data_IF_550534088955
#
_entry.id   IF_550534088955
#
_cell.length_a   1.000
_cell.length_b   1.000
_cell.length_c   1.000
_cell.angle_alpha   90.00
_cell.angle_beta   90.00
_cell.angle_gamma   90.00
#
_symmetry.space_group_name_H-M   'P 1'
#
loop_
_entity.id
_entity.type
_entity.pdbx_description
1 polymer ?
#
# COMPACT_ATOMS: atom_id res chain seq x y z
N UNK A 1 37.68 50.82 24.18
CA UNK A 1 37.86 50.70 23.11
C UNK A 1 37.25 49.49 22.96
N UNK A 2 36.68 49.40 21.72
CA UNK A 2 35.77 47.93 20.75
C UNK A 2 35.72 46.67 21.97
N UNK A 3 34.25 47.10 21.71
CA UNK A 3 33.19 46.13 21.74
C UNK A 3 33.52 44.29 20.52
N UNK A 4 33.36 43.78 20.65
CA UNK A 4 33.44 42.16 19.83
C UNK A 4 32.32 41.23 20.74
N UNK A 5 31.24 41.45 20.38
CA UNK A 5 30.01 40.74 19.17
C UNK A 5 30.19 39.03 19.87
N UNK A 6 29.21 38.73 20.64
CA UNK A 6 28.77 37.28 20.88
C UNK A 6 28.47 36.62 18.81
N UNK A 7 29.03 35.26 18.72
CA UNK A 7 29.11 33.92 17.73
C UNK A 7 27.65 33.36 18.70
N UNK A 8 26.64 33.53 17.69
CA UNK A 8 25.43 32.30 17.95
C UNK A 8 26.38 31.02 17.07
N UNK A 9 26.51 29.95 17.80
CA UNK A 9 26.32 28.64 17.55
C UNK A 9 25.67 28.11 16.13
N UNK A 10 26.32 27.55 15.09
CA UNK A 10 25.63 27.45 14.08
C UNK A 10 24.88 26.30 13.92
N UNK A 11 24.22 25.64 14.77
CA UNK A 11 22.50 25.16 14.73
C UNK A 11 21.61 25.41 13.98
N UNK A 12 21.51 26.45 14.46
CA UNK A 12 19.85 27.35 13.62
C UNK A 12 19.44 26.97 11.98
N UNK A 13 20.20 27.16 11.68
CA UNK A 13 20.84 27.27 9.92
C UNK A 13 20.54 25.96 9.43
N UNK A 14 21.05 24.59 10.16
CA UNK A 14 20.08 23.66 9.53
C UNK A 14 18.83 22.49 9.69
N UNK A 15 18.22 23.52 11.01
CA UNK A 15 16.88 23.30 10.41
C UNK A 15 15.85 24.20 9.54
N UNK A 16 16.48 25.39 9.37
CA UNK A 16 15.59 26.42 8.45
C UNK A 16 15.92 25.74 7.07
N UNK A 17 17.02 25.12 6.60
CA UNK A 17 17.30 23.98 5.40
C UNK A 17 16.60 23.11 5.19
N UNK A 18 15.78 21.93 6.25
CA UNK A 18 14.81 20.96 6.12
C UNK A 18 14.19 21.89 6.15
N UNK A 19 13.06 22.44 6.58
CA UNK A 19 11.78 23.91 6.17
C UNK A 19 11.53 24.42 4.90
N UNK A 20 12.69 24.50 4.28
CA UNK A 20 12.98 25.35 3.61
C UNK A 20 12.22 24.59 2.17
N UNK A 21 13.05 23.33 2.38
CA UNK A 21 12.62 22.40 1.04
C UNK A 21 11.29 21.72 0.80
N UNK A 22 10.36 22.13 2.02
CA UNK A 22 8.79 21.77 2.10
C UNK A 22 7.87 22.34 1.46
N UNK A 23 8.29 24.01 0.91
CA UNK A 23 7.51 24.66 0.62
C UNK A 23 7.36 25.22 -0.98
N UNK A 24 7.06 24.60 -2.29
CA UNK A 24 6.73 24.43 -3.20
C UNK A 24 5.87 23.33 -3.74
N UNK A 25 5.06 22.16 -2.85
CA UNK A 25 4.63 21.10 -3.39
C UNK A 25 3.72 21.82 -4.98
N UNK A 26 3.76 21.76 -6.14
CA UNK A 26 2.68 21.79 -7.07
C UNK A 26 1.52 22.27 -6.86
N UNK A 27 0.88 22.55 -7.58
CA UNK A 27 -0.51 22.91 -6.70
C UNK A 27 -1.61 21.30 -7.47
N UNK A 28 -0.90 21.00 -8.67
CA UNK A 28 -1.20 19.05 -8.72
C UNK A 28 -0.54 18.07 -8.41
N UNK A 29 0.95 18.46 -7.74
CA UNK A 29 0.66 17.41 -6.35
C UNK A 29 -0.24 17.63 -5.40
N UNK A 30 -0.48 18.71 -5.36
CA UNK A 30 -1.38 19.02 -3.73
C UNK A 30 -2.34 18.38 -3.75
N UNK A 31 -3.09 18.67 -5.36
CA UNK A 31 -4.44 17.89 -5.61
C UNK A 31 -4.28 16.12 -5.28
N UNK A 32 -3.30 15.95 -6.13
CA UNK A 32 -2.74 14.25 -6.30
C UNK A 32 -2.98 13.58 -4.76
N UNK A 33 -2.08 14.56 -3.52
CA UNK A 33 -2.17 14.08 -2.30
C UNK A 33 -3.59 14.07 -1.21
N UNK A 34 -4.23 14.97 -2.53
CA UNK A 34 -5.78 15.29 -1.09
C UNK A 34 -6.73 13.78 -1.83
N UNK A 35 -6.10 13.69 -3.43
CA UNK A 35 -7.53 12.93 -4.06
C UNK A 35 -6.89 11.53 -3.04
N UNK A 36 -5.32 11.15 -3.22
CA UNK A 36 -5.10 9.62 -2.37
C UNK A 36 -5.47 9.68 -0.72
N UNK A 37 -5.62 10.47 0.10
CA UNK A 37 -6.04 10.90 1.16
C UNK A 37 -7.55 10.41 0.96
N UNK A 38 -8.43 10.99 0.45
CA UNK A 38 -9.62 10.43 0.19
C UNK A 38 -9.85 9.18 0.03
N UNK A 39 -9.43 8.31 -1.30
CA UNK A 39 -9.02 7.09 -1.44
C UNK A 39 -8.67 6.37 0.12
N UNK A 40 -7.56 6.44 0.86
CA UNK A 40 -6.90 5.83 1.44
C UNK A 40 -8.31 5.77 3.08
N UNK A 41 -8.83 7.52 3.15
CA UNK A 41 -9.93 7.10 4.38
C UNK A 41 -11.00 6.21 3.68
N UNK A 42 -11.43 6.18 2.34
CA UNK A 42 -12.46 5.00 2.30
C UNK A 42 -12.22 3.68 2.70
N UNK A 43 -11.11 3.63 2.13
CA UNK A 43 -10.16 2.57 2.55
C UNK A 43 -10.33 2.05 4.18
N UNK A 44 -9.79 2.97 5.12
CA UNK A 44 -10.44 2.57 6.35
C UNK A 44 -11.33 2.70 6.08
N UNK A 45 -12.71 3.02 6.32
CA UNK A 45 -14.00 3.18 6.19
C UNK A 45 -14.29 2.34 6.44
N UNK A 46 -14.61 1.35 5.03
CA UNK A 46 -14.63 0.17 4.82
C UNK A 46 -14.18 -1.08 5.08
N UNK A 47 -12.74 -0.84 6.29
CA UNK A 47 -11.95 -1.87 7.00
C UNK A 47 -12.94 -1.87 8.33
N UNK A 48 -13.24 -0.64 8.66
CA UNK A 48 -14.18 -0.36 9.89
C UNK A 48 -15.14 -1.11 9.95
N UNK A 49 -15.80 -0.97 8.87
CA UNK A 49 -17.34 -1.61 8.63
C UNK A 49 -17.82 -2.99 8.16
N UNK A 50 -16.34 -3.37 8.60
CA UNK A 50 -16.20 -5.05 7.93
C UNK A 50 -16.66 -5.39 6.97
N UNK A 51 -16.28 -4.28 5.86
CA UNK A 51 -16.74 -4.97 4.16
C UNK A 51 -15.62 -5.95 4.04
N UNK A 52 -14.44 -5.82 4.06
CA UNK A 52 -12.94 -6.37 3.82
C UNK A 52 -12.33 -6.64 5.26
N UNK A 53 -11.30 -7.78 5.63
CA UNK A 53 -10.46 -8.28 6.42
C UNK A 53 -9.40 -7.58 6.39
N UNK A 54 -8.88 -7.23 4.95
CA UNK A 54 -7.67 -6.63 4.89
C UNK A 54 -7.82 -5.61 3.23
N UNK A 55 -6.57 -4.73 3.41
CA UNK A 55 -6.69 -3.58 1.87
C UNK A 55 -5.48 -3.97 1.56
N UNK A 56 -5.41 -4.10 0.49
CA UNK A 56 -3.89 -3.24 0.15
C UNK A 56 -4.09 -1.80 -0.83
N UNK A 57 -3.20 -1.25 -0.34
CA UNK A 57 -3.11 0.12 -0.86
C UNK A 57 -1.78 0.73 -1.90
N UNK A 58 -2.00 1.08 -2.94
CA UNK A 58 -0.59 1.51 -3.58
C UNK A 58 -0.57 3.03 -3.66
N UNK A 59 0.72 3.78 -3.36
CA UNK A 59 0.67 4.85 -3.30
C UNK A 59 2.21 5.30 -3.55
N UNK A 60 2.53 6.57 -4.03
CA UNK A 60 3.81 6.80 -4.25
C UNK A 60 4.76 6.78 -2.85
N UNK A 61 5.79 6.70 -2.83
CA UNK A 61 6.59 6.96 -1.76
C UNK A 61 6.89 7.97 -1.06
N UNK A 62 6.56 9.11 -1.74
CA UNK A 62 6.56 10.35 -0.93
C UNK A 62 5.73 10.71 -0.18
N UNK A 63 4.19 9.56 -0.45
CA UNK A 63 3.03 9.98 0.64
C UNK A 63 3.55 8.80 1.41
N UNK A 64 3.84 8.03 1.34
CA UNK A 64 4.06 6.56 2.55
C UNK A 64 4.59 7.20 3.87
N UNK A 65 4.88 8.26 4.14
CA UNK A 65 4.88 8.54 5.77
C UNK A 65 3.43 9.25 6.13
N UNK A 66 2.85 10.01 5.61
CA UNK A 66 1.01 10.36 5.22
C UNK A 66 0.15 9.51 5.84
N UNK A 67 0.47 8.35 4.98
CA UNK A 67 -0.50 6.77 4.97
C UNK A 67 0.01 6.54 6.79
N UNK A 68 1.46 6.13 6.86
CA UNK A 68 1.59 5.37 7.54
C UNK A 68 1.29 5.91 9.48
N UNK A 69 1.26 7.42 9.42
CA UNK A 69 1.23 8.79 10.06
C UNK A 69 -0.77 8.13 10.28
N UNK A 70 -1.17 8.11 9.48
CA UNK A 70 -2.92 7.93 9.50
C UNK A 70 -3.21 6.31 9.88
N UNK A 71 -2.80 5.62 9.50
CA UNK A 71 -3.07 4.25 9.72
C UNK A 71 -2.70 3.69 11.81
N UNK A 72 -1.46 4.41 11.60
CA UNK A 72 -1.27 4.33 13.26
C UNK A 72 -2.04 4.85 14.28
N UNK A 73 -2.16 6.12 13.68
CA UNK A 73 -3.38 7.57 14.84
C UNK A 73 -4.69 6.46 15.23
N UNK A 74 -5.17 5.50 14.28
CA UNK A 74 -5.89 4.76 14.20
C UNK A 74 -6.21 3.55 15.05
N UNK A 75 -4.65 3.25 15.09
CA UNK A 75 -4.40 1.89 15.64
C UNK A 75 -4.52 0.63 14.79
N UNK A 76 -4.41 0.76 13.44
CA UNK A 76 -4.87 0.45 12.37
C UNK A 76 -3.12 -0.60 12.13
N UNK A 77 -3.22 -1.76 12.14
CA UNK A 77 -2.06 -2.43 12.04
C UNK A 77 -1.39 -2.87 10.11
N UNK A 78 -0.45 -2.76 10.31
CA UNK A 78 -0.11 -2.45 8.54
C UNK A 78 1.57 -3.50 8.17
N UNK A 79 1.96 -3.60 6.70
CA UNK A 79 3.09 -4.21 5.86
C UNK A 79 3.23 -3.28 5.24
N UNK A 80 4.40 -2.99 5.09
CA UNK A 80 4.89 -1.98 4.12
C UNK A 80 5.63 -3.27 3.23
N UNK A 81 5.53 -2.64 1.37
CA UNK A 81 6.03 -3.89 0.66
C UNK A 81 6.56 -2.74 -0.56
N UNK A 82 7.73 -2.44 -0.61
CA UNK A 82 8.62 -1.57 -1.94
C UNK A 82 7.92 -2.50 -3.13
N UNK A 83 7.53 -1.29 -4.16
CA UNK A 83 6.14 -1.67 -5.35
C UNK A 83 7.11 -1.42 -6.49
N UNK A 84 9.12 -1.14 -6.53
CA UNK A 84 9.55 -0.79 -7.66
C UNK A 84 10.23 0.30 -7.26
N UNK A 85 10.46 1.15 -7.94
CA UNK A 85 11.26 2.69 -7.48
C UNK A 85 10.48 3.16 -6.56
N UNK A 86 9.09 4.13 -6.83
CA UNK A 86 8.47 5.06 -6.60
C UNK A 86 7.49 4.44 -5.92
N UNK A 87 6.64 3.37 -6.54
CA UNK A 87 5.39 2.95 -5.78
C UNK A 87 5.57 2.42 -4.22
N UNK A 88 4.82 2.75 -3.47
CA UNK A 88 5.04 1.83 -2.31
C UNK A 88 3.28 0.60 -2.13
N UNK A 89 3.47 -0.41 -1.44
CA UNK A 89 2.51 -1.17 -1.23
C UNK A 89 2.05 -1.08 0.30
N UNK A 90 0.93 -0.79 0.79
CA UNK A 90 0.96 -0.40 2.09
C UNK A 90 -0.73 -1.42 2.22
N UNK A 91 -0.13 -2.89 3.12
CA UNK A 91 -1.16 -3.63 3.63
C UNK A 91 -1.42 -3.09 4.91
N UNK A 92 -2.72 -3.61 5.27
CA UNK A 92 -3.77 -3.07 6.33
C UNK A 92 -4.90 -3.90 6.63
N UNK A 93 -5.37 -4.23 7.83
CA UNK A 93 -6.56 -5.04 7.77
C UNK A 93 -6.36 -5.65 9.38
N UNK A 94 -6.50 -6.73 9.73
CA UNK A 94 -6.73 -7.67 10.41
C UNK A 94 -5.01 -8.91 10.98
N UNK A 95 -4.77 -8.85 12.04
CA UNK A 95 -3.60 -9.54 12.03
C UNK A 95 -3.12 -10.39 11.66
N UNK A 96 -4.08 -11.30 11.93
CA UNK A 96 -3.93 -12.75 10.71
C UNK A 96 -3.98 -12.81 9.57
N UNK A 97 -4.36 -11.59 8.65
CA UNK A 97 -4.33 -11.58 7.06
C UNK A 97 -2.90 -11.36 7.08
N UNK A 98 -2.32 -9.80 7.66
CA UNK A 98 -1.30 -9.54 7.82
C UNK A 98 0.09 -10.53 7.75
N UNK A 99 -0.27 -11.62 9.13
CA UNK A 99 0.84 -12.66 8.82
C UNK A 99 1.21 -13.71 8.21
N UNK A 100 -0.32 -13.53 7.49
CA UNK A 100 -0.01 -14.43 6.16
C UNK A 100 0.73 -13.90 5.10
N UNK A 101 0.59 -12.40 4.98
CA UNK A 101 0.50 -11.64 3.94
C UNK A 101 2.52 -11.81 3.71
N UNK A 102 3.20 -11.83 5.71
CA UNK A 102 4.51 -11.78 5.46
C UNK A 102 4.63 -12.56 4.75
N UNK A 103 4.52 -13.85 4.57
CA UNK A 103 5.30 -15.04 4.23
C UNK A 103 4.67 -15.36 2.72
N UNK A 104 3.81 -15.04 2.31
CA UNK A 104 3.01 -14.95 1.17
C UNK A 104 4.26 -13.71 -0.05
N UNK A 105 4.13 -12.59 0.27
CA UNK A 105 4.56 -11.69 -0.48
C UNK A 105 5.87 -11.39 0.34
N UNK A 106 6.49 -12.09 -0.42
CA UNK A 106 7.96 -12.42 -0.54
C UNK A 106 8.86 -11.51 -1.81
N UNK A 107 7.97 -11.34 -2.78
CA UNK A 107 8.22 -10.96 -3.98
C UNK A 107 7.44 -10.25 -4.72
N UNK A 108 7.34 -9.25 -5.25
CA UNK A 108 6.82 -8.59 -6.53
C UNK A 108 5.17 -9.31 -6.95
N UNK A 109 4.16 -8.86 -6.71
CA UNK A 109 2.78 -9.64 -6.93
C UNK A 109 2.78 -9.91 -8.24
N UNK A 110 3.63 -9.64 -9.67
CA UNK A 110 3.39 -10.72 -10.59
C UNK A 110 4.14 -11.70 -10.88
N UNK A 111 4.85 -12.00 -9.42
CA UNK A 111 5.70 -13.44 -9.82
C UNK A 111 5.44 -14.21 -8.67
N UNK A 112 3.38 -14.03 -8.11
CA UNK A 112 3.19 -15.00 -7.59
C UNK A 112 2.43 -16.11 -8.06
N UNK A 113 2.79 -17.17 -7.51
CA UNK A 113 2.12 -18.52 -8.01
C UNK A 113 0.71 -18.62 -8.13
N UNK A 114 0.10 -19.12 -8.90
CA UNK A 114 -1.59 -19.32 -8.72
C UNK A 114 -2.17 -19.62 -7.35
N UNK A 115 -1.73 -20.41 -6.22
CA UNK A 115 -2.14 -20.18 -5.45
C UNK A 115 -1.89 -19.14 -4.18
N UNK A 116 -0.88 -18.58 -4.88
CA UNK A 116 -0.61 -17.20 -3.47
C UNK A 116 -1.33 -16.35 -3.99
N UNK A 117 -1.35 -15.70 -5.39
CA UNK A 117 -2.58 -15.47 -5.78
C UNK A 117 -3.74 -15.15 -5.31
N UNK A 118 -4.43 -16.79 -5.71
CA UNK A 118 -5.89 -17.27 -5.00
C UNK A 118 -5.96 -16.70 -3.46
N UNK A 119 -4.99 -17.11 -2.53
CA UNK A 119 -4.76 -16.27 -1.26
C UNK A 119 -4.86 -15.35 -1.15
N UNK A 120 -3.93 -14.40 -1.58
CA UNK A 120 -4.17 -13.05 -1.47
C UNK A 120 -5.76 -12.27 -2.10
N UNK A 121 -5.88 -12.53 -3.22
CA UNK A 121 -6.80 -11.86 -3.56
C UNK A 121 -8.83 -12.41 -2.69
N UNK A 122 -8.15 -13.99 -1.97
CA UNK A 122 -9.56 -13.81 -1.14
C UNK A 122 -9.57 -13.06 -0.33
N UNK A 123 -8.34 -13.00 0.62
CA UNK A 123 -7.78 -11.93 1.59
C UNK A 123 -8.07 -10.40 1.63
N UNK A 124 -8.23 -10.00 0.12
CA UNK A 124 -8.36 -8.80 0.07
C UNK A 124 -10.31 -8.68 -0.38
N UNK A 125 -10.81 -9.81 -0.01
CA UNK A 125 -12.27 -9.79 -0.40
C UNK A 125 -13.17 -10.30 -1.70
N UNK A 126 -11.83 -10.37 -2.78
CA UNK A 126 -12.61 -10.73 -4.15
C UNK A 126 -13.80 -12.06 -4.23
N UNK A 127 -14.55 -12.39 -4.96
CA UNK A 127 -15.70 -13.25 -4.72
C UNK A 127 -14.78 -14.85 -5.02
N UNK A 128 -15.01 -16.07 -4.23
CA UNK A 128 -14.80 -17.15 -4.26
C UNK A 128 -14.33 -17.64 -5.71
N UNK A 129 -15.84 -17.33 -6.44
CA UNK A 129 -15.88 -18.43 -7.51
C UNK A 129 -15.12 -17.58 -8.68
N UNK A 130 -14.89 -16.47 -8.07
CA UNK A 130 -13.93 -15.61 -9.59
C UNK A 130 -12.40 -16.35 -9.18
N UNK A 131 -12.24 -15.93 -7.56
CA UNK A 131 -11.18 -16.54 -7.69
C UNK A 131 -10.94 -17.70 -8.11
N UNK A 132 -11.69 -18.84 -8.38
CA UNK A 132 -11.68 -20.29 -8.50
C UNK A 132 -11.42 -20.42 -10.35
N UNK A 133 -12.11 -19.63 -10.93
CA UNK A 133 -12.04 -19.31 -12.48
C UNK A 133 -10.90 -18.92 -12.73
N UNK A 134 -10.01 -17.63 -11.84
CA UNK A 134 -8.63 -16.92 -12.28
C UNK A 134 -7.79 -18.14 -12.34
N UNK A 135 -7.67 -19.00 -11.26
CA UNK A 135 -6.88 -19.94 -10.94
C UNK A 135 -6.65 -21.24 -11.66
N UNK A 136 -8.02 -21.54 -12.13
CA UNK A 136 -8.11 -22.56 -13.37
C UNK A 136 -7.41 -22.09 -14.77
N UNK A 137 -7.60 -20.59 -14.92
CA UNK A 137 -6.98 -19.94 -16.05
C UNK A 137 -5.88 -19.84 -16.02
N UNK A 138 -5.08 -19.32 -14.84
CA UNK A 138 -3.54 -19.18 -14.93
C UNK A 138 -2.91 -20.84 -14.66
N UNK A 139 -3.81 -21.97 -14.14
CA UNK A 139 -2.94 -22.66 -14.08
C UNK A 139 -2.27 -23.79 -15.25
N UNK A 140 -3.85 -23.71 -16.23
CA UNK A 140 -3.87 -24.36 -17.43
C UNK A 140 -3.45 -23.68 -18.71
N UNK A 141 -2.42 -22.53 -18.19
CA UNK A 141 -2.27 -21.26 -19.66
C UNK A 141 -3.35 -20.78 -20.03
N UNK A 142 -4.68 -20.99 -20.04
CA UNK A 142 -6.01 -20.84 -21.06
C UNK A 142 -5.81 -19.22 -21.23
N UNK A 143 -5.42 -18.91 -22.44
CA UNK A 143 -5.68 -17.49 -22.81
C UNK A 143 -6.81 -17.15 -23.51
N UNK A 144 -8.05 -17.45 -22.55
CA UNK A 144 -9.72 -17.92 -23.40
C UNK A 144 -10.23 -17.68 -21.57
N UNK A 145 -11.65 -17.15 -22.24
CA UNK A 145 -12.75 -17.05 -20.97
C UNK A 145 -13.48 -18.86 -20.70
N UNK A 146 -13.23 -18.82 -19.11
CA UNK A 146 -13.44 -20.26 -18.75
C UNK A 146 -15.49 -20.26 -19.02
N UNK A 147 -15.34 -20.78 -20.01
CA UNK A 147 -16.90 -21.18 -19.92
C UNK A 147 -17.00 -22.43 -19.55
N UNK A 148 -16.79 -23.05 -18.24
CA UNK A 148 -16.70 -23.84 -17.22
C UNK A 148 -15.73 -24.94 -17.61
N UNK A 149 -15.04 -25.32 -18.85
CA UNK A 149 -14.30 -26.46 -19.67
C UNK A 149 -13.09 -26.53 -19.13
N UNK A 150 -12.69 -25.72 -18.02
CA UNK A 150 -11.40 -26.28 -17.37
C UNK A 150 -11.34 -27.38 -16.96
N UNK A 151 -12.87 -28.17 -15.72
CA UNK A 151 -12.76 -29.32 -15.63
C UNK A 151 -12.70 -30.77 -16.56
N UNK A 152 -11.09 -30.89 -16.25
CA UNK A 152 -10.61 -32.41 -17.14
C UNK A 152 -11.76 -33.06 -16.40
N UNK A 153 -12.76 -33.68 -16.92
CA UNK A 153 -13.30 -34.86 -16.92
C UNK A 153 -12.17 -35.71 -16.49
N UNK A 154 -11.90 -36.09 -15.31
CA UNK A 154 -12.26 -37.89 -14.80
C UNK A 154 -13.03 -38.34 -14.49
#
# INVERSE_FOLDING_TARGET
MTMRTATIPTEIKAASKREQSQARLSSAERELARAMLKVLMNHIYELQKGVRQMVLFTCDKRYGDQTIERLESQGIPYVLQPAGQKNLNVYFGRRECLEAIRLIVTRPLNQLTPEEDFILGTMLGYDLCAQCERYCKRKNGCKGDCDGKCIKKN
#
